data_IF_377068146466
#
_entry.id   IF_377068146466
#
_cell.length_a   1.000
_cell.length_b   1.000
_cell.length_c   1.000
_cell.angle_alpha   90.00
_cell.angle_beta   90.00
_cell.angle_gamma   90.00
#
_symmetry.space_group_name_H-M   'P 1'
#
loop_
_entity.id
_entity.type
_entity.pdbx_description
1 polymer ?
#
# COMPACT_ATOMS: atom_id res chain seq x y z
N UNK A 1 26.69 -4.96 44.31
CA UNK A 1 26.88 -6.22 43.89
C UNK A 1 27.29 -6.83 42.12
N UNK A 2 28.82 -7.25 42.48
CA UNK A 2 29.33 -7.26 41.50
C UNK A 2 29.12 -8.26 40.32
N UNK A 3 28.84 -8.06 39.19
CA UNK A 3 28.58 -8.73 38.06
C UNK A 3 30.13 -9.23 37.09
N UNK A 4 29.83 -10.82 37.39
CA UNK A 4 31.03 -11.15 36.82
C UNK A 4 31.12 -11.31 35.50
N UNK A 5 32.35 -11.57 34.94
CA UNK A 5 32.39 -11.24 33.21
C UNK A 5 31.93 -12.44 32.37
N UNK A 6 31.73 -13.96 33.42
CA UNK A 6 30.88 -14.64 33.46
C UNK A 6 29.37 -14.82 33.02
N UNK A 7 28.88 -13.49 33.48
CA UNK A 7 26.86 -13.41 33.56
C UNK A 7 26.86 -12.59 32.97
N UNK A 8 27.99 -11.47 32.27
CA UNK A 8 27.64 -10.09 31.59
C UNK A 8 27.67 -10.49 30.44
N UNK A 9 28.18 -11.50 29.43
CA UNK A 9 28.87 -11.42 28.03
C UNK A 9 27.40 -12.09 27.96
N UNK A 10 26.99 -13.34 28.01
CA UNK A 10 26.05 -14.36 28.25
C UNK A 10 24.70 -13.73 27.97
N UNK A 11 24.48 -12.80 29.01
CA UNK A 11 23.08 -11.82 29.42
C UNK A 11 22.92 -11.01 28.25
N UNK A 12 23.95 -9.98 27.05
CA UNK A 12 24.36 -9.56 26.22
C UNK A 12 23.69 -10.21 25.25
N UNK A 13 24.68 -10.92 24.65
CA UNK A 13 24.10 -12.11 24.15
C UNK A 13 22.50 -12.60 24.06
N UNK A 14 22.06 -12.62 24.95
CA UNK A 14 20.71 -13.19 25.69
C UNK A 14 19.40 -12.24 25.31
N UNK A 15 20.20 -11.09 25.70
CA UNK A 15 18.94 -10.05 25.31
C UNK A 15 19.11 -9.33 23.77
N UNK A 16 20.28 -9.69 23.01
CA UNK A 16 19.90 -9.52 21.23
C UNK A 16 19.23 -10.46 21.00
N UNK A 17 19.69 -12.17 21.42
CA UNK A 17 18.30 -12.82 20.96
C UNK A 17 17.16 -12.64 21.70
N UNK A 18 16.82 -11.94 22.21
CA UNK A 18 15.45 -11.74 22.81
C UNK A 18 14.67 -10.36 22.30
N UNK A 19 15.35 -9.57 21.77
CA UNK A 19 15.25 -8.02 21.10
C UNK A 19 15.07 -8.99 19.92
N UNK A 20 14.11 -9.09 18.95
CA UNK A 20 13.15 -8.62 17.41
C UNK A 20 12.52 -7.63 17.98
N UNK A 21 12.93 -6.51 17.78
CA UNK A 21 12.37 -5.52 17.68
C UNK A 21 12.28 -5.77 16.30
N UNK A 22 11.41 -5.21 15.86
CA UNK A 22 11.06 -5.64 13.89
C UNK A 22 11.64 -3.83 13.44
N UNK A 23 13.12 -3.61 13.16
CA UNK A 23 13.27 -2.63 12.38
C UNK A 23 12.38 -2.57 11.02
N UNK A 24 10.92 -2.09 10.62
CA UNK A 24 10.56 -2.79 10.07
C UNK A 24 10.68 -0.88 9.03
N UNK A 25 11.53 -1.50 7.84
CA UNK A 25 10.90 -0.66 6.53
C UNK A 25 9.73 -0.53 6.87
N UNK A 26 9.07 1.18 6.25
CA UNK A 26 8.00 1.39 5.71
C UNK A 26 8.31 1.48 4.45
N UNK A 27 8.24 0.77 3.60
CA UNK A 27 7.94 1.30 2.05
C UNK A 27 6.89 1.23 1.39
N UNK A 28 6.38 2.16 1.68
CA UNK A 28 5.25 2.79 0.81
C UNK A 28 5.10 2.76 -0.85
N UNK A 29 4.77 2.29 -1.54
CA UNK A 29 4.45 1.64 -3.00
C UNK A 29 3.07 2.83 -2.96
N UNK A 30 3.27 3.86 -3.95
CA UNK A 30 2.36 4.33 -4.81
C UNK A 30 2.41 4.26 -6.12
N UNK A 31 0.43 3.90 -6.90
CA UNK A 31 0.57 3.67 -7.83
C UNK A 31 -0.75 4.28 -8.32
N UNK A 32 -0.15 5.29 -9.68
CA UNK A 32 -1.25 6.12 -10.02
C UNK A 32 -2.11 5.72 -11.49
N UNK A 33 -2.89 5.94 -11.66
CA UNK A 33 -3.73 5.71 -12.72
C UNK A 33 -4.41 6.66 -13.52
N UNK A 34 -4.60 6.30 -15.31
CA UNK A 34 -5.65 7.52 -15.27
C UNK A 34 -6.29 7.18 -17.02
N UNK A 35 -7.26 7.22 -16.89
CA UNK A 35 -8.36 7.06 -18.23
C UNK A 35 -8.97 5.90 -18.02
N UNK A 36 -9.80 4.98 -18.81
CA UNK A 36 -10.52 4.30 -18.60
C UNK A 36 -12.39 3.89 -17.75
N UNK A 37 -12.99 3.21 -18.24
CA UNK A 37 -14.08 3.66 -17.68
C UNK A 37 -14.88 2.83 -16.75
N UNK A 38 -15.48 3.92 -15.65
CA UNK A 38 -15.81 3.71 -14.83
C UNK A 38 -17.67 3.43 -15.20
N UNK A 39 -18.13 2.31 -14.92
CA UNK A 39 -19.51 1.46 -15.27
C UNK A 39 -19.87 1.17 -13.80
N UNK A 40 -21.29 1.40 -13.68
CA UNK A 40 -22.12 0.42 -12.36
C UNK A 40 -23.70 1.38 -12.20
N UNK A 41 -24.16 0.01 -11.38
CA UNK A 41 -25.38 0.76 -11.10
C UNK A 41 -25.62 0.19 -9.11
N UNK A 42 -26.51 0.52 -8.90
CA UNK A 42 -26.87 0.16 -7.33
C UNK A 42 -25.99 -1.12 -7.34
N UNK A 43 -26.04 -2.20 -7.79
CA UNK A 43 -25.54 -3.29 -7.70
C UNK A 43 -23.51 -2.89 -7.57
N UNK A 44 -23.47 -2.16 -7.69
CA UNK A 44 -21.95 -1.54 -7.87
C UNK A 44 -21.26 -1.19 -8.73
N UNK A 45 -19.61 -0.51 -8.50
CA UNK A 45 -19.20 0.03 -9.81
C UNK A 45 -18.08 -1.11 -10.30
N UNK A 46 -17.83 -0.77 -11.80
CA UNK A 46 -16.91 -1.06 -12.35
C UNK A 46 -15.62 -0.49 -12.97
N UNK A 47 -14.47 -1.04 -12.64
CA UNK A 47 -13.21 0.18 -13.43
C UNK A 47 -12.70 -0.85 -14.11
N UNK A 48 -12.65 -0.39 -15.64
CA UNK A 48 -12.58 -1.35 -16.47
C UNK A 48 -11.09 -0.20 -17.37
N UNK A 49 -10.22 -0.99 -18.60
CA UNK A 49 -9.26 -0.28 -19.32
C UNK A 49 -8.23 1.38 -18.64
N UNK A 50 -8.38 1.00 -17.01
CA UNK A 50 -7.73 1.96 -16.74
C UNK A 50 -6.48 2.13 -17.14
N UNK A 51 -5.31 2.61 -17.53
CA UNK A 51 -3.85 2.60 -17.39
C UNK A 51 -2.99 3.22 -16.07
N UNK A 52 -2.42 2.32 -15.70
CA UNK A 52 -1.24 2.70 -15.04
C UNK A 52 -0.23 2.93 -15.33
N UNK A 53 0.26 4.33 -15.07
CA UNK A 53 1.00 5.58 -15.48
C UNK A 53 2.05 6.23 -14.65
N UNK A 54 2.13 5.68 -13.38
CA UNK A 54 3.08 5.99 -12.36
C UNK A 54 3.33 5.03 -11.41
N UNK A 55 4.41 4.30 -11.05
CA UNK A 55 4.56 3.59 -9.53
C UNK A 55 5.51 4.30 -8.66
N UNK A 56 5.59 4.76 -7.39
CA UNK A 56 6.86 4.60 -6.90
C UNK A 56 7.10 3.76 -5.77
N UNK A 57 8.17 3.18 -5.42
CA UNK A 57 8.30 2.69 -4.49
C UNK A 57 8.26 1.01 -3.97
N UNK A 58 7.71 1.33 -5.35
CA UNK A 58 7.60 -0.68 -5.54
C UNK A 58 9.04 -1.20 -5.61
N UNK A 59 8.99 -2.52 -4.75
CA UNK A 59 10.18 -3.11 -3.97
C UNK A 59 11.25 -1.76 -3.59
N UNK A 60 11.24 -0.80 -3.56
CA UNK A 60 11.97 0.17 -2.87
C UNK A 60 12.47 0.06 -4.21
N UNK A 61 11.72 0.27 -5.52
CA UNK A 61 12.57 1.09 -6.19
C UNK A 61 12.10 2.40 -6.47
N UNK A 62 12.74 3.25 -7.06
CA UNK A 62 12.27 4.97 -7.69
C UNK A 62 10.96 5.24 -8.64
N UNK A 63 10.78 6.57 -8.99
CA UNK A 63 9.45 6.28 -9.74
C UNK A 63 9.84 5.98 -11.06
N UNK A 64 8.59 5.16 -11.58
CA UNK A 64 8.64 4.73 -12.82
C UNK A 64 7.70 5.61 -13.40
N UNK A 65 7.45 6.07 -14.53
CA UNK A 65 6.52 6.41 -15.30
C UNK A 65 6.66 5.71 -16.85
N UNK A 66 5.03 5.87 -17.42
CA UNK A 66 4.64 5.73 -18.77
C UNK A 66 3.17 4.34 -19.21
N UNK A 67 3.19 3.84 -19.70
CA UNK A 67 2.05 2.58 -19.86
C UNK A 67 2.63 1.44 -19.17
N UNK A 68 2.54 1.49 -18.28
CA UNK A 68 2.94 -0.01 -17.07
C UNK A 68 2.16 -1.00 -16.85
N UNK A 69 0.98 -0.68 -17.21
CA UNK A 69 -0.26 -1.59 -16.97
C UNK A 69 -1.45 -1.24 -16.88
N UNK A 70 -2.14 -1.87 -16.24
CA UNK A 70 -3.59 -1.46 -15.94
C UNK A 70 -4.24 -1.84 -14.77
N UNK A 71 -5.05 -0.75 -14.38
CA UNK A 71 -5.86 -1.15 -13.09
C UNK A 71 -7.68 -1.37 -12.87
N UNK A 72 -7.79 -2.35 -12.68
CA UNK A 72 -9.31 -3.14 -12.58
C UNK A 72 -9.90 -2.95 -10.89
N UNK A 73 -10.83 -2.71 -10.95
CA UNK A 73 -11.65 -3.17 -9.59
C UNK A 73 -13.66 -3.41 -9.72
N UNK A 74 -14.34 -3.81 -8.96
CA UNK A 74 -15.23 -3.69 -8.71
C UNK A 74 -15.98 -3.53 -7.30
N UNK A 75 -16.39 -2.72 -7.25
CA UNK A 75 -17.28 -2.61 -5.75
C UNK A 75 -18.35 -3.56 -5.11
N UNK A 76 -18.89 -4.06 -3.67
CA UNK A 76 -19.54 -4.11 -3.06
C UNK A 76 -21.03 -3.52 -3.90
N UNK A 77 -22.62 -3.41 -3.39
CA UNK A 77 -23.27 -3.09 -3.78
C UNK A 77 -23.48 -1.37 -3.23
N UNK A 78 -24.49 -0.62 -3.80
CA UNK A 78 -24.65 0.32 -2.98
C UNK A 78 -25.67 0.34 -1.87
N UNK A 79 -25.16 0.69 -0.67
CA UNK A 79 -25.42 0.30 0.57
C UNK A 79 -26.77 1.62 1.33
N UNK A 80 -26.20 2.66 0.66
CA UNK A 80 -26.87 3.86 0.63
C UNK A 80 -26.50 5.12 0.28
N UNK A 81 -27.35 6.33 -0.43
CA UNK A 81 -27.10 7.26 -1.46
C UNK A 81 -27.73 7.16 -2.65
N UNK A 82 -26.93 7.56 -3.78
CA UNK A 82 -27.23 7.14 -5.13
C UNK A 82 -25.89 7.62 -5.45
N UNK A 83 -25.85 7.20 -7.29
CA UNK A 83 -25.09 7.13 -7.95
C UNK A 83 -25.02 8.48 -8.28
N UNK A 84 -25.97 9.74 -8.54
CA UNK A 84 -25.97 10.80 -8.46
C UNK A 84 -25.53 11.95 -7.63
N UNK A 85 -26.27 11.53 -6.37
CA UNK A 85 -25.65 12.41 -5.41
C UNK A 85 -24.82 12.38 -4.53
N UNK A 86 -23.83 11.01 -4.95
CA UNK A 86 -23.30 10.15 -3.66
C UNK A 86 -23.83 9.25 -2.67
N UNK A 87 -22.90 8.44 -2.00
CA UNK A 87 -23.56 7.02 -1.31
C UNK A 87 -22.22 6.51 -1.29
N UNK A 88 -22.76 5.68 -0.20
CA UNK A 88 -21.93 4.54 0.19
C UNK A 88 -21.95 2.84 0.13
N UNK A 89 -20.99 2.18 -0.90
CA UNK A 89 -20.82 0.68 -1.15
C UNK A 89 -20.65 -0.04 -0.08
N UNK A 90 -21.24 -1.66 0.17
CA UNK A 90 -20.50 -2.11 0.89
C UNK A 90 -19.25 -2.58 0.17
N UNK A 91 -18.84 -3.29 1.61
CA UNK A 91 -17.36 -4.09 1.09
C UNK A 91 -17.23 -5.04 -0.05
N UNK A 92 -15.97 -6.08 0.26
CA UNK A 92 -16.45 -7.06 -0.94
C UNK A 92 -15.78 -6.23 -2.43
N UNK A 93 -15.78 -7.25 -3.45
CA UNK A 93 -15.67 -6.85 -4.76
C UNK A 93 -14.08 -7.55 -5.13
N UNK A 94 -13.55 -6.58 -5.91
CA UNK A 94 -12.10 -6.88 -6.80
C UNK A 94 -11.52 -5.82 -6.87
N UNK A 95 -9.87 -5.58 -6.47
CA UNK A 95 -9.05 -4.22 -6.62
C UNK A 95 -8.15 -5.33 -7.07
N UNK A 96 -7.24 -4.97 -9.01
CA UNK A 96 -5.91 -5.58 -9.53
C UNK A 96 -5.27 -4.49 -10.02
N UNK A 97 -4.19 -4.65 -9.74
CA UNK A 97 -2.97 -3.56 -10.53
C UNK A 97 -2.46 -4.96 -11.17
N UNK A 98 -2.14 -4.86 -12.53
CA UNK A 98 -1.53 -5.15 -13.41
C UNK A 98 -0.49 -4.38 -13.99
N UNK A 99 0.56 -5.09 -13.94
CA UNK A 99 1.86 -4.61 -14.87
C UNK A 99 2.27 -5.59 -15.97
N UNK A 100 2.72 -4.55 -17.01
CA UNK A 100 2.61 -5.14 -18.56
C UNK A 100 4.11 -5.56 -18.53
N UNK A 101 5.52 -5.90 -17.81
CA UNK A 101 6.82 -5.72 -17.69
C UNK A 101 7.93 -4.59 -18.00
N UNK A 102 7.06 -3.21 -18.50
CA UNK A 102 7.89 -2.21 -18.82
C UNK A 102 8.03 -1.55 -17.10
N UNK A 103 9.53 -0.74 -17.41
CA UNK A 103 9.91 0.40 -16.45
C UNK A 103 10.54 -0.54 -15.83
N UNK A 104 10.79 -1.92 -15.59
CA UNK A 104 11.49 -2.57 -14.49
C UNK A 104 10.42 -3.45 -13.70
N UNK A 105 9.29 -3.22 -13.97
CA UNK A 105 7.96 -3.82 -13.46
C UNK A 105 7.72 -5.26 -13.89
N UNK A 106 7.22 -6.88 -12.95
CA UNK A 106 7.69 -7.15 -13.41
C UNK A 106 5.70 -7.20 -14.03
N UNK A 107 5.70 -8.28 -15.40
CA UNK A 107 4.82 -8.07 -16.36
C UNK A 107 3.74 -9.73 -15.48
N UNK A 108 2.65 -9.32 -15.32
CA UNK A 108 1.64 -9.97 -14.15
C UNK A 108 1.09 -8.98 -13.12
N UNK A 109 0.07 -9.99 -12.13
CA UNK A 109 -0.33 -8.88 -11.12
C UNK A 109 0.50 -8.18 -10.11
N UNK A 110 0.60 -7.26 -10.01
CA UNK A 110 1.80 -6.47 -8.87
C UNK A 110 1.03 -6.17 -7.75
N UNK A 111 -0.26 -6.17 -7.65
CA UNK A 111 -1.46 -6.10 -6.22
C UNK A 111 -2.69 -6.91 -6.71
N UNK A 112 -3.38 -7.57 -5.89
CA UNK A 112 -4.91 -7.77 -5.46
C UNK A 112 -5.14 -8.38 -4.55
N UNK A 113 -6.51 -7.46 -4.17
CA UNK A 113 -7.44 -7.37 -2.68
C UNK A 113 -8.79 -7.22 -3.20
N UNK A 114 -9.27 -6.98 -2.12
CA UNK A 114 -10.85 -6.69 -1.95
C UNK A 114 -11.31 -5.45 -1.07
N UNK A 115 -11.84 -4.69 -1.32
CA UNK A 115 -12.50 -4.10 -0.41
C UNK A 115 -12.72 -4.34 0.85
N UNK A 116 -12.37 -3.84 1.91
CA UNK A 116 -12.03 -4.46 3.34
C UNK A 116 -13.29 -3.67 4.52
N UNK A 117 -13.94 -2.17 3.86
CA UNK A 117 -14.65 -1.93 4.74
C UNK A 117 -15.14 -1.09 3.75
N UNK A 118 -16.22 0.00 3.96
CA UNK A 118 -17.54 0.83 2.73
C UNK A 118 -16.40 1.36 2.10
N UNK A 119 -17.06 1.68 0.71
CA UNK A 119 -16.29 2.51 -0.02
C UNK A 119 -17.07 3.55 -0.56
N UNK A 120 -16.82 4.60 0.05
CA UNK A 120 -17.34 5.99 0.09
C UNK A 120 -17.38 6.78 -1.64
N UNK A 121 -18.80 7.27 -1.66
CA UNK A 121 -18.96 8.01 -3.20
C UNK A 121 -19.37 9.00 -2.62
N UNK A 122 -18.12 10.44 -3.36
CA UNK A 122 -18.58 11.87 -2.40
C UNK A 122 -18.79 12.67 -3.77
N UNK A 123 -19.71 13.13 -4.15
CA UNK A 123 -20.26 14.17 -5.36
C UNK A 123 -19.44 16.14 -4.47
N UNK A 124 -18.88 16.79 -5.46
CA UNK A 124 -18.47 17.56 -5.36
C UNK A 124 -19.27 18.52 -6.48
N UNK A 125 -19.73 19.72 -6.26
CA UNK A 125 -20.78 20.73 -7.28
C UNK A 125 -19.37 22.06 -7.04
N UNK A 126 -18.60 21.95 -8.16
CA UNK A 126 -17.71 23.16 -8.41
C UNK A 126 -18.44 24.75 -8.53
N UNK A 127 -18.21 25.40 -8.22
CA UNK A 127 -18.65 26.94 -8.96
C UNK A 127 -19.07 27.35 -10.11
N UNK A 128 -18.04 26.47 -11.25
CA UNK A 128 -18.68 26.27 -12.65
C UNK A 128 -19.84 25.26 -12.97
N UNK A 129 -20.06 25.22 -11.84
CA UNK A 129 -21.34 24.34 -11.93
C UNK A 129 -21.12 22.74 -12.62
N UNK A 130 -19.79 22.55 -12.53
CA UNK A 130 -19.60 20.53 -13.04
C UNK A 130 -19.24 20.00 -11.61
N UNK A 131 -19.53 18.78 -11.95
CA UNK A 131 -19.84 17.86 -10.70
C UNK A 131 -18.62 17.09 -10.64
N UNK A 132 -17.51 16.81 -9.78
CA UNK A 132 -16.36 15.99 -9.52
C UNK A 132 -17.26 14.80 -8.27
N UNK A 133 -16.83 13.80 -8.62
CA UNK A 133 -17.04 12.76 -7.73
C UNK A 133 -15.79 12.17 -7.23
N UNK A 134 -15.87 11.54 -6.05
CA UNK A 134 -14.63 11.23 -5.18
C UNK A 134 -14.90 9.49 -4.91
N UNK A 135 -14.81 8.48 -5.04
CA UNK A 135 -14.33 7.33 -4.55
C UNK A 135 -13.14 6.89 -3.50
N UNK A 136 -14.02 6.48 -2.90
CA UNK A 136 -12.62 6.43 -1.71
C UNK A 136 -12.96 5.18 -1.09
N UNK A 137 -11.81 4.24 -0.72
CA UNK A 137 -11.79 2.88 0.25
C UNK A 137 -10.61 2.49 0.56
N UNK A 138 -10.97 1.36 1.41
CA UNK A 138 -10.04 0.90 1.87
C UNK A 138 -9.69 -0.55 1.50
N UNK A 139 -8.42 -1.15 1.08
CA UNK A 139 -8.20 -2.70 0.17
C UNK A 139 -7.42 -3.19 1.31
N UNK A 140 -7.53 -4.54 1.04
CA UNK A 140 -6.60 -5.92 1.78
C UNK A 140 -6.35 -6.54 0.77
N UNK A 141 -5.43 -6.88 0.57
CA UNK A 141 -4.60 -7.81 -0.38
C UNK A 141 -3.34 -8.58 -0.45
N UNK A 142 -3.12 -8.80 -1.25
CA UNK A 142 -1.16 -9.46 -1.54
C UNK A 142 -0.75 -8.62 -2.86
N UNK A 143 0.53 -8.16 -2.40
CA UNK A 143 1.48 -7.60 -2.99
C UNK A 143 2.96 -7.79 -3.13
N UNK A 144 3.34 -8.82 -4.21
CA UNK A 144 4.36 -9.65 -4.35
C UNK A 144 4.45 -10.88 -3.49
N UNK A 145 3.29 -11.45 -3.29
CA UNK A 145 2.69 -12.45 -2.39
C UNK A 145 3.08 -12.28 -1.54
N UNK A 146 3.15 -10.95 -0.66
CA UNK A 146 3.54 -10.98 1.34
C UNK A 146 1.54 -10.04 0.99
N UNK A 147 0.88 -10.71 2.36
CA UNK A 147 -0.23 -10.10 2.68
C UNK A 147 -0.02 -8.35 3.01
N UNK A 148 -0.79 -7.24 2.97
CA UNK A 148 -0.62 -6.02 3.09
C UNK A 148 -1.96 -5.66 3.38
N UNK A 149 -2.03 -4.93 4.03
CA UNK A 149 -3.71 -3.96 5.22
C UNK A 149 -3.55 -3.07 4.92
N UNK A 150 -4.49 -2.28 4.68
CA UNK A 150 -4.75 -0.60 4.82
C UNK A 150 -4.24 -0.08 3.43
N UNK A 151 -4.45 -0.59 2.19
CA UNK A 151 -4.16 0.16 0.98
C UNK A 151 -5.36 0.99 1.04
N UNK A 152 -4.92 2.33 0.61
CA UNK A 152 -6.11 3.50 -0.01
C UNK A 152 -5.89 3.62 -1.53
N UNK A 153 -7.00 3.80 -1.83
CA UNK A 153 -7.94 3.97 -3.08
C UNK A 153 -8.73 5.37 -2.92
N UNK A 154 -8.55 6.15 -3.87
CA UNK A 154 -8.67 6.83 -4.12
C UNK A 154 -8.73 7.68 -5.50
N UNK A 155 -10.35 7.63 -6.38
CA UNK A 155 -10.22 7.61 -7.60
C UNK A 155 -11.15 8.90 -8.09
N UNK A 156 -10.66 9.65 -9.15
CA UNK A 156 -11.73 10.89 -9.56
C UNK A 156 -12.08 11.26 -10.29
N UNK A 157 -13.34 11.58 -10.68
CA UNK A 157 -13.92 11.85 -11.83
C UNK A 157 -14.82 12.71 -12.08
N UNK A 158 -14.78 13.61 -13.52
CA UNK A 158 -15.38 14.72 -13.89
C UNK A 158 -16.81 14.03 -14.54
N UNK A 159 -17.47 14.53 -14.64
CA UNK A 159 -18.96 14.53 -15.23
C UNK A 159 -19.51 15.58 -16.18
N UNK A 160 -18.71 16.56 -15.98
CA UNK A 160 -19.11 18.25 -16.61
C UNK A 160 -20.41 18.26 -16.19
N UNK A 161 -21.54 18.99 -16.58
CA UNK A 161 -22.52 19.43 -15.95
C UNK A 161 -23.76 18.43 -15.50
N UNK A 162 -23.45 16.93 -15.98
CA UNK A 162 -24.57 15.87 -16.10
C UNK A 162 -24.23 15.42 -14.55
N UNK A 163 -25.04 14.66 -13.93
CA UNK A 163 -24.55 14.11 -13.10
C UNK A 163 -24.11 12.67 -13.49
N UNK A 164 -23.35 11.90 -12.69
CA UNK A 164 -22.69 10.18 -13.07
C UNK A 164 -24.35 9.34 -13.87
N UNK A 165 -24.63 8.71 -14.48
CA UNK A 165 -25.77 8.41 -14.84
C UNK A 165 -26.11 7.13 -15.20
N UNK A 166 -24.39 6.49 -14.35
CA UNK A 166 -23.93 4.87 -15.04
C UNK A 166 -22.64 4.39 -15.71
N UNK A 167 -22.31 5.70 -16.06
CA UNK A 167 -20.56 5.12 -17.34
C UNK A 167 -20.34 7.07 -17.33
N UNK A 168 -19.01 6.34 -16.88
CA UNK A 168 -17.58 8.18 -17.21
C UNK A 168 -16.46 7.18 -17.68
N UNK A 169 -15.60 8.21 -18.00
CA UNK A 169 -13.65 8.10 -17.61
C UNK A 169 -13.72 8.58 -16.58
N UNK A 170 -12.55 8.18 -15.93
CA UNK A 170 -12.02 8.24 -15.11
C UNK A 170 -11.11 9.21 -15.07
N UNK A 171 -11.04 10.72 -14.43
CA UNK A 171 -9.65 11.23 -14.27
C UNK A 171 -8.44 10.64 -14.05
N UNK A 172 -8.46 10.38 -12.78
CA UNK A 172 -7.36 9.40 -12.32
C UNK A 172 -7.87 8.81 -11.34
N UNK A 173 -6.68 7.86 -10.66
CA UNK A 173 -6.07 7.41 -9.24
C UNK A 173 -4.96 7.38 -8.79
N UNK A 174 -5.29 7.11 -7.36
CA UNK A 174 -4.31 7.09 -6.67
C UNK A 174 -4.41 5.95 -5.51
N UNK A 175 -3.30 4.59 -5.78
CA UNK A 175 -3.43 3.82 -4.53
C UNK A 175 -2.25 3.93 -3.76
N UNK A 176 -2.17 3.94 -2.63
CA UNK A 176 -0.97 3.95 -1.75
C UNK A 176 -1.04 2.74 -0.75
N UNK A 177 -0.18 1.75 -0.99
CA UNK A 177 0.23 0.94 0.14
C UNK A 177 1.51 0.53 0.57
N UNK A 178 1.15 0.70 1.86
CA UNK A 178 2.20 0.88 3.06
C UNK A 178 2.59 -0.87 3.23
N UNK A 179 3.44 -0.80 3.39
CA UNK A 179 4.07 -2.42 3.79
C UNK A 179 5.38 -1.92 5.11
N UNK A 180 4.73 -2.68 6.05
CA UNK A 180 5.88 -2.96 7.23
C UNK A 180 6.27 -4.43 6.35
N UNK A 181 8.11 -3.98 5.97
CA UNK A 181 8.85 -5.23 5.80
C UNK A 181 9.92 -5.37 6.78
N UNK A 182 10.42 -6.64 7.41
CA UNK A 182 11.42 -6.63 8.64
C UNK A 182 12.59 -6.17 7.16
N UNK A 183 13.62 -5.04 7.81
CA UNK A 183 14.95 -4.85 7.60
C UNK A 183 16.06 -6.12 7.40
N UNK A 184 16.48 -6.64 6.66
CA UNK A 184 17.55 -7.77 7.07
C UNK A 184 18.80 -7.30 7.38
N UNK A 185 19.17 -6.18 6.75
CA UNK A 185 20.38 -5.39 7.00
C UNK A 185 20.36 -4.92 8.75
N UNK A 186 19.78 -4.36 9.20
CA UNK A 186 19.31 -3.58 10.92
C UNK A 186 19.50 -4.64 11.62
N UNK A 187 18.83 -5.87 11.50
CA UNK A 187 18.93 -7.39 12.02
C UNK A 187 20.82 -7.43 12.20
N UNK A 188 21.08 -7.63 10.93
CA UNK A 188 22.43 -8.17 10.56
C UNK A 188 23.96 -7.40 11.27
N UNK A 189 23.42 -6.07 11.10
CA UNK A 189 24.04 -4.70 11.73
C UNK A 189 23.59 -4.72 13.29
N UNK A 190 22.98 -4.63 14.16
CA UNK A 190 22.50 -5.08 15.53
C UNK A 190 23.04 -6.13 15.85
N UNK A 191 22.74 -7.29 14.85
CA UNK A 191 23.99 -8.85 15.31
C UNK A 191 25.14 -8.64 15.48
N UNK A 192 26.29 -8.00 14.64
CA UNK A 192 27.08 -7.83 14.26
C UNK A 192 28.35 -7.02 15.51
N UNK A 193 27.25 -6.00 15.56
CA UNK A 193 27.51 -4.79 17.00
C UNK A 193 27.41 -4.76 18.08
N UNK A 194 26.77 -6.22 18.29
CA UNK A 194 26.41 -6.86 19.92
C UNK A 194 27.66 -7.93 19.97
N UNK A 195 28.18 -8.74 18.51
CA UNK A 195 29.12 -9.62 18.77
C UNK A 195 30.29 -8.61 19.07
N UNK A 196 30.54 -7.57 18.39
CA UNK A 196 31.90 -6.49 18.39
C UNK A 196 31.59 -6.06 20.00
N UNK A 197 30.63 -5.73 20.66
CA UNK A 197 30.09 -4.90 21.52
C UNK A 197 31.02 -5.89 22.35
N UNK A 198 30.31 -7.28 22.70
CA UNK A 198 30.63 -8.22 23.99
C UNK A 198 32.41 -8.86 23.62
N UNK A 199 32.94 -8.66 22.27
CA UNK A 199 34.29 -9.14 22.00
C UNK A 199 35.08 -8.09 22.97
N UNK A 200 34.91 -6.48 22.51
CA UNK A 200 35.45 -5.61 23.77
C UNK A 200 35.57 -5.42 25.27
N UNK A 201 34.39 -5.88 25.32
CA UNK A 201 34.32 -5.85 26.60
C UNK A 201 34.63 -6.64 27.31
N UNK A 202 34.79 -8.32 26.76
CA UNK A 202 35.25 -9.09 27.26
C UNK A 202 36.85 -8.95 27.43
N UNK A 203 37.21 -8.79 26.25
CA UNK A 203 39.08 -7.79 26.38
C UNK A 203 39.23 -6.87 27.41
N UNK A 204 38.53 -6.24 27.54
CA UNK A 204 39.04 -4.77 28.81
C UNK A 204 38.62 -6.03 30.00
N UNK A 205 37.62 -6.96 29.85
CA UNK A 205 37.64 -7.48 31.33
C UNK A 205 38.84 -8.30 31.65
N UNK A 206 39.53 -9.24 30.88
CA UNK A 206 40.88 -9.78 30.87
C UNK A 206 42.35 -8.96 31.22
N UNK A 207 42.02 -7.95 30.64
CA UNK A 207 43.36 -6.93 31.18
C UNK A 207 43.52 -6.20 32.19
N UNK A 208 41.85 -6.19 33.17
CA UNK A 208 41.79 -5.52 34.23
C UNK A 208 41.48 -6.37 35.25
N UNK A 209 42.33 -7.87 34.89
CA UNK A 209 42.70 -8.80 35.78
C UNK A 209 44.32 -8.91 36.03
#
# INVERSE_FOLDING_TARGET
MRLSSKILVPALLLSCLALPSLSFANSNTDFSNSGGTLSGTSAGLSLTGSTLIAVIGFNGGGLTTGNLGTVEFTTGALSSGTLAMGGTFDSGGTFTITGNGSGGLPNGVLFSGTFSGSVTWTLATLANGTHNYTLTGVVTGTMSGVSVNGVTVQLTINTGKGFFDGSTSISGGDTSVSTSVPEPSTLGLMGTGAFALAGCIRRKLLVAR
#
